data_IF_487343512481
#
_entry.id   IF_487343512481
#
_cell.length_a   1.000
_cell.length_b   1.000
_cell.length_c   1.000
_cell.angle_alpha   90.00
_cell.angle_beta   90.00
_cell.angle_gamma   90.00
#
_symmetry.space_group_name_H-M   'P 1'
#
loop_
_entity.id
_entity.type
_entity.pdbx_description
1 polymer ?
#
# COMPACT_ATOMS: atom_id res chain seq x y z
N UNK A 1 -25.41 2.71 40.21
CA UNK A 1 -26.07 1.67 39.41
C UNK A 1 -25.59 1.45 38.23
N UNK A 2 -24.63 1.54 37.35
CA UNK A 2 -24.72 1.51 36.08
C UNK A 2 -24.81 -0.36 35.34
N UNK A 3 -25.82 -0.58 34.68
CA UNK A 3 -26.11 -1.42 34.27
C UNK A 3 -24.87 -2.19 32.65
N UNK A 4 -24.28 -3.00 33.14
CA UNK A 4 -23.37 -3.80 32.34
C UNK A 4 -24.20 -4.19 31.04
N UNK A 5 -24.02 -4.15 29.96
CA UNK A 5 -24.69 -4.55 28.74
C UNK A 5 -23.98 -5.83 28.26
N UNK A 6 -24.53 -6.97 28.54
CA UNK A 6 -24.42 -8.48 28.43
C UNK A 6 -23.82 -8.35 26.92
N UNK A 7 -22.84 -9.16 26.51
CA UNK A 7 -22.18 -9.36 25.61
C UNK A 7 -22.71 -10.52 24.79
N UNK A 8 -23.99 -10.95 23.99
CA UNK A 8 -23.46 -12.35 23.21
C UNK A 8 -22.78 -12.68 22.72
N UNK A 9 -22.64 -14.36 22.77
CA UNK A 9 -21.47 -14.98 22.39
C UNK A 9 -21.88 -15.99 21.22
N UNK A 10 -21.65 -15.28 19.70
CA UNK A 10 -22.01 -15.92 18.71
C UNK A 10 -21.12 -16.95 18.31
N UNK A 11 -21.60 -18.38 17.35
CA UNK A 11 -21.35 -19.02 17.68
C UNK A 11 -20.68 -18.84 16.34
N UNK A 12 -19.15 -18.59 15.50
CA UNK A 12 -18.42 -19.20 14.62
C UNK A 12 -19.00 -18.58 13.11
N UNK A 13 -18.91 -17.11 12.49
CA UNK A 13 -18.88 -16.78 11.40
C UNK A 13 -18.01 -15.21 11.43
N UNK A 14 -17.44 -15.09 10.29
CA UNK A 14 -17.11 -13.64 10.19
C UNK A 14 -17.83 -12.77 10.23
N UNK A 15 -17.65 -11.96 11.67
CA UNK A 15 -18.30 -10.77 11.85
C UNK A 15 -19.05 -10.11 10.72
N UNK A 16 -20.32 -9.74 10.71
CA UNK A 16 -20.92 -9.10 9.50
C UNK A 16 -21.16 -7.83 9.88
N UNK A 17 -20.99 -7.24 11.20
CA UNK A 17 -20.90 -5.34 11.69
C UNK A 17 -19.79 -4.78 11.95
N UNK A 18 -19.52 -4.23 11.17
CA UNK A 18 -18.42 -3.25 11.28
C UNK A 18 -18.68 -2.28 12.74
N UNK A 19 -17.99 -3.32 14.13
CA UNK A 19 -17.83 -2.20 15.33
C UNK A 19 -16.55 -1.64 15.40
N UNK A 20 -16.69 -1.10 16.47
CA UNK A 20 -15.55 0.32 16.82
C UNK A 20 -13.87 -0.38 16.89
N UNK A 21 -14.23 -1.87 17.27
CA UNK A 21 -12.69 -2.84 17.30
C UNK A 21 -12.56 -2.90 16.04
N UNK A 22 -13.49 -3.33 14.85
CA UNK A 22 -13.16 -3.90 13.40
C UNK A 22 -12.35 -2.58 12.59
N UNK A 23 -13.12 -1.25 13.42
CA UNK A 23 -12.83 -0.07 12.65
C UNK A 23 -10.53 0.15 12.79
N UNK A 24 -10.49 -0.13 14.60
CA UNK A 24 -9.18 0.07 14.71
C UNK A 24 -8.27 -0.82 14.54
N UNK A 25 -9.08 -2.29 14.14
CA UNK A 25 -7.97 -3.34 13.40
C UNK A 25 -7.43 -2.83 11.38
N UNK A 26 -9.15 -2.08 11.22
CA UNK A 26 -8.44 -1.36 9.78
C UNK A 26 -7.86 -0.33 9.98
N UNK A 27 -7.79 0.66 10.55
CA UNK A 27 -7.68 1.50 10.81
C UNK A 27 -5.37 1.07 11.03
N UNK A 28 -5.53 0.50 12.14
CA UNK A 28 -3.91 -0.32 12.06
C UNK A 28 -3.18 -0.78 10.98
N UNK A 29 -4.25 -1.50 10.27
CA UNK A 29 -3.99 -2.35 8.89
C UNK A 29 -3.43 -0.91 7.81
N UNK A 30 -4.70 -0.31 7.41
CA UNK A 30 -4.18 0.54 6.39
C UNK A 30 -2.98 1.40 6.74
N UNK A 31 -2.91 1.86 8.24
CA UNK A 31 -1.75 2.79 8.69
C UNK A 31 -0.08 1.72 8.42
N UNK A 32 -0.39 0.97 8.04
CA UNK A 32 0.87 -0.08 7.88
C UNK A 32 1.07 -0.24 6.19
N UNK A 33 0.13 0.09 5.57
CA UNK A 33 0.03 0.74 3.91
C UNK A 33 -0.85 -1.67 3.49
N UNK A 34 -1.49 -1.65 3.87
CA UNK A 34 -2.82 -3.06 4.15
C UNK A 34 -3.37 -2.39 2.34
N UNK A 35 -3.64 -3.51 1.30
CA UNK A 35 -4.74 -3.28 0.73
C UNK A 35 -6.20 -3.41 1.53
N UNK A 36 -7.31 -2.92 0.54
CA UNK A 36 -8.37 -3.45 1.27
C UNK A 36 -8.62 -4.79 1.64
N UNK A 37 -8.17 -5.79 0.87
CA UNK A 37 -8.52 -7.60 1.14
C UNK A 37 -7.55 -7.62 2.27
N UNK A 38 -6.35 -7.19 2.40
CA UNK A 38 -5.70 -7.78 3.17
C UNK A 38 -6.10 -7.13 4.97
N UNK A 39 -6.48 -5.66 4.78
CA UNK A 39 -7.14 -4.99 5.79
C UNK A 39 -8.33 -5.62 6.45
N UNK A 40 -9.30 -5.72 5.51
CA UNK A 40 -10.15 -6.87 5.91
C UNK A 40 -9.91 -8.44 6.03
N UNK A 41 -9.28 -8.97 5.73
CA UNK A 41 -8.47 -10.14 6.47
C UNK A 41 -8.21 -10.10 8.08
N UNK A 42 -7.60 -8.92 8.42
CA UNK A 42 -6.72 -8.69 9.50
C UNK A 42 -8.37 -8.37 10.74
N UNK A 43 -9.39 -7.48 10.09
CA UNK A 43 -10.08 -7.12 10.96
C UNK A 43 -11.17 -7.82 10.54
N UNK A 44 -10.84 -9.43 10.55
CA UNK A 44 -11.65 -10.40 10.26
C UNK A 44 -13.34 -9.85 9.68
N UNK A 45 -13.90 -9.21 8.76
CA UNK A 45 -14.92 -8.73 7.92
C UNK A 45 -14.89 -9.12 6.50
N UNK A 46 -16.21 -9.02 5.93
CA UNK A 46 -15.89 -9.27 4.22
C UNK A 46 -15.75 -7.90 3.59
N UNK A 47 -15.15 -7.96 2.50
CA UNK A 47 -15.05 -6.68 1.51
C UNK A 47 -16.36 -5.97 1.58
N UNK A 48 -17.45 -6.64 0.78
CA UNK A 48 -18.95 -6.29 0.95
C UNK A 48 -19.35 -5.46 2.44
N UNK A 49 -18.81 -5.91 3.38
CA UNK A 49 -19.24 -5.41 5.12
C UNK A 49 -18.76 -4.53 5.03
N UNK A 50 -17.12 -4.03 4.68
CA UNK A 50 -16.56 -3.11 4.16
C UNK A 50 -16.98 -2.01 3.76
N UNK A 51 -17.38 -2.17 2.46
CA UNK A 51 -17.47 -1.30 1.58
C UNK A 51 -19.09 -0.72 1.83
N UNK A 52 -20.35 -1.47 2.36
CA UNK A 52 -21.02 -1.26 2.25
C UNK A 52 -20.94 -0.27 4.10
N UNK A 53 -20.05 -0.44 4.56
CA UNK A 53 -19.71 0.69 6.25
C UNK A 53 -19.56 1.66 5.47
N UNK A 54 -18.43 1.81 4.39
CA UNK A 54 -18.28 3.41 3.80
C UNK A 54 -19.30 4.20 2.97
N UNK A 55 -20.08 3.24 2.64
CA UNK A 55 -21.43 3.92 2.17
C UNK A 55 -22.11 4.71 3.18
N UNK A 56 -22.67 4.19 4.49
CA UNK A 56 -23.46 4.51 5.27
C UNK A 56 -22.51 5.20 6.29
N UNK A 57 -21.19 5.17 6.19
CA UNK A 57 -20.36 6.51 7.39
C UNK A 57 -19.96 6.96 6.37
N UNK A 58 -20.36 8.52 5.88
CA UNK A 58 -19.84 10.02 5.41
C UNK A 58 -18.82 9.95 6.02
N UNK A 59 -17.51 10.81 5.73
CA UNK A 59 -16.04 10.73 5.73
C UNK A 59 -15.14 9.42 6.50
N UNK A 60 -15.33 7.97 6.60
CA UNK A 60 -14.82 6.83 6.71
C UNK A 60 -13.80 6.70 5.21
N UNK A 61 -13.98 6.90 4.59
CA UNK A 61 -13.27 7.08 2.57
C UNK A 61 -12.06 7.53 3.50
N UNK A 62 -12.42 8.94 3.70
CA UNK A 62 -11.32 10.11 4.07
C UNK A 62 -10.11 9.52 4.67
N UNK A 63 -11.11 9.06 6.26
CA UNK A 63 -10.00 8.03 7.39
C UNK A 63 -9.02 7.40 6.66
N UNK A 64 -9.58 6.28 6.04
CA UNK A 64 -8.80 5.23 5.32
C UNK A 64 -8.02 5.99 3.99
N UNK A 65 -7.84 7.04 3.73
CA UNK A 65 -7.32 7.96 2.71
C UNK A 65 -6.00 8.21 3.86
N UNK A 66 -6.07 9.08 4.61
CA UNK A 66 -5.47 9.60 5.88
C UNK A 66 -4.62 8.34 6.78
N UNK A 67 -5.01 7.31 7.06
CA UNK A 67 -4.58 6.48 7.73
C UNK A 67 -3.64 5.76 6.40
N UNK A 68 -3.70 5.54 5.23
CA UNK A 68 -3.50 4.83 4.22
C UNK A 68 -1.88 5.80 4.11
N UNK A 69 -1.90 7.16 4.36
CA UNK A 69 -1.35 8.30 4.07
C UNK A 69 0.26 7.86 5.23
N UNK A 70 -0.55 7.83 5.93
CA UNK A 70 0.52 7.84 7.37
C UNK A 70 2.22 6.73 7.13
N UNK A 71 1.61 5.75 6.42
CA UNK A 71 2.89 4.93 5.99
C UNK A 71 3.68 5.25 5.25
N UNK A 72 3.27 6.01 3.94
CA UNK A 72 4.24 6.76 3.27
C UNK A 72 5.15 8.34 4.31
N UNK A 73 4.38 8.70 4.78
CA UNK A 73 4.76 9.80 6.01
C UNK A 73 5.94 9.49 6.54
N UNK A 74 5.82 8.08 7.57
CA UNK A 74 6.98 7.25 8.24
C UNK A 74 7.72 7.27 7.10
N UNK A 75 8.05 6.59 6.37
CA UNK A 75 8.90 6.03 5.32
C UNK A 75 9.71 7.52 5.16
N UNK A 76 9.36 8.46 4.71
CA UNK A 76 9.97 9.72 4.47
C UNK A 76 10.51 10.06 5.75
N UNK A 77 10.22 10.19 7.29
CA UNK A 77 10.83 10.68 8.07
C UNK A 77 11.98 9.53 8.25
N UNK A 78 12.09 8.30 8.57
CA UNK A 78 12.80 7.32 8.30
C UNK A 78 13.94 7.57 7.15
N UNK A 79 13.86 7.92 6.12
CA UNK A 79 14.92 8.53 4.85
C UNK A 79 15.25 9.74 5.61
N UNK A 80 14.46 10.50 6.29
CA UNK A 80 15.38 12.09 6.60
C UNK A 80 15.74 11.93 7.71
N UNK A 81 15.90 10.75 8.82
CA UNK A 81 16.75 10.13 10.11
C UNK A 81 17.77 9.79 9.50
N UNK A 82 17.76 9.22 8.42
CA UNK A 82 18.89 7.87 8.07
C UNK A 82 20.09 9.37 7.57
N UNK A 83 18.93 10.37 6.60
CA UNK A 83 20.07 11.79 5.91
C UNK A 83 20.93 12.54 7.17
N UNK A 84 19.93 12.78 7.83
CA UNK A 84 20.18 13.62 9.33
C UNK A 84 21.55 12.89 9.98
N UNK A 85 21.51 11.49 10.10
CA UNK A 85 22.49 10.64 10.68
C UNK A 85 24.14 10.67 9.78
N UNK A 86 24.01 11.18 8.66
CA UNK A 86 24.65 10.99 7.49
C UNK A 86 25.25 9.65 6.92
N UNK A 87 23.64 9.01 6.78
CA UNK A 87 23.84 7.89 5.70
C UNK A 87 24.24 8.68 4.55
N UNK A 88 25.17 8.43 4.06
CA UNK A 88 25.82 9.08 2.58
C UNK A 88 24.90 7.93 1.67
N UNK A 89 24.57 6.52 1.55
CA UNK A 89 24.16 5.48 0.68
C UNK A 89 22.65 5.78 0.59
N UNK A 90 22.09 6.24 1.62
CA UNK A 90 20.65 6.61 1.73
C UNK A 90 20.63 7.91 1.00
N UNK A 91 21.60 8.83 1.75
CA UNK A 91 21.62 10.39 1.01
C UNK A 91 21.39 10.61 -0.82
N UNK A 92 22.37 9.83 -1.46
CA UNK A 92 22.94 8.97 -2.75
C UNK A 92 21.47 8.59 -3.28
N UNK A 93 20.79 7.45 -2.81
CA UNK A 93 19.74 6.99 -3.25
C UNK A 93 18.79 7.83 -2.88
N UNK A 94 18.46 8.79 -1.97
CA UNK A 94 17.28 9.80 -2.33
C UNK A 94 17.28 10.53 -3.38
N UNK A 95 18.96 10.98 -3.30
CA UNK A 95 19.08 12.18 -4.39
C UNK A 95 18.67 11.39 -6.15
N UNK A 96 19.54 10.70 -6.56
CA UNK A 96 19.16 9.69 -7.17
C UNK A 96 17.90 9.10 -7.97
N UNK A 97 16.84 9.89 -7.05
CA UNK A 97 15.63 9.09 -7.53
C UNK A 97 14.29 11.13 -7.50
N UNK A 98 14.99 11.89 -6.68
CA UNK A 98 14.36 12.97 -6.47
C UNK A 98 14.85 14.16 -7.28
N UNK A 99 15.98 13.73 -7.48
CA UNK A 99 17.04 15.05 -8.55
C UNK A 99 17.34 14.81 -9.64
N UNK A 100 16.55 14.99 -10.94
CA UNK A 100 18.01 14.56 -12.24
C UNK A 100 18.81 15.03 -12.60
N UNK A 101 19.64 15.68 -11.86
CA UNK A 101 20.84 15.65 -12.11
C UNK A 101 21.57 14.46 -11.41
N UNK A 102 21.08 13.99 -10.27
CA UNK A 102 22.05 12.50 -10.00
C UNK A 102 21.10 11.93 -10.28
N UNK A 103 20.25 11.56 -11.44
CA UNK A 103 19.61 10.35 -11.72
C UNK A 103 21.00 9.15 -12.71
N UNK A 104 20.47 8.15 -12.55
CA UNK A 104 22.06 7.22 -13.06
C UNK A 104 22.62 7.24 -14.34
N UNK A 105 23.28 7.89 -15.09
CA UNK A 105 23.33 7.90 -16.76
C UNK A 105 24.15 6.33 -16.87
N UNK A 106 23.30 5.41 -17.81
CA UNK A 106 23.83 4.72 -18.91
C UNK A 106 23.82 5.00 -19.90
N UNK A 107 25.15 4.64 -20.70
CA UNK A 107 25.45 4.28 -21.93
C UNK A 107 25.25 2.55 -22.19
N UNK A 108 24.18 2.08 -22.77
CA UNK A 108 23.91 1.00 -23.25
C UNK A 108 24.62 0.56 -24.45
N UNK A 109 25.59 0.11 -25.36
CA UNK A 109 25.89 -0.39 -26.26
C UNK A 109 24.75 -1.72 -27.00
N UNK A 110 24.29 -1.27 -28.09
CA UNK A 110 23.31 -2.43 -28.29
C UNK A 110 22.99 -2.79 -30.17
N UNK A 111 23.71 -4.48 -29.55
CA UNK A 111 24.39 -5.38 -30.51
C UNK A 111 23.23 -6.81 -30.94
N UNK A 112 23.57 -7.09 -32.00
CA UNK A 112 22.82 -8.51 -32.30
C UNK A 112 23.82 -9.65 -31.73
N UNK A 113 23.64 -10.84 -31.83
CA UNK A 113 24.61 -12.09 -31.85
C UNK A 113 26.33 -12.01 -32.22
N UNK A 114 27.11 -12.10 -31.66
CA UNK A 114 28.42 -11.92 -32.23
C UNK A 114 28.80 -10.80 -32.46
N UNK A 115 28.00 -9.48 -31.93
CA UNK A 115 28.12 -8.23 -31.88
C UNK A 115 27.84 -7.71 -33.73
N UNK A 116 26.86 -8.28 -34.05
CA UNK A 116 26.32 -8.15 -35.26
C UNK A 116 24.93 -6.99 -35.50
N UNK A 117 24.33 -7.03 -36.36
CA UNK A 117 23.14 -6.18 -36.41
C UNK A 117 22.17 -6.92 -35.82
N UNK A 118 21.52 -6.43 -34.90
CA UNK A 118 20.07 -6.33 -34.22
C UNK A 118 19.25 -6.96 -35.36
N UNK A 119 18.49 -7.95 -35.04
CA UNK A 119 17.63 -9.06 -36.04
C UNK A 119 16.13 -8.91 -35.28
N UNK A 120 15.28 -8.28 -35.83
CA UNK A 120 14.16 -8.11 -35.28
C UNK A 120 12.98 -8.75 -36.77
N UNK A 121 12.13 -9.89 -36.46
CA UNK A 121 10.80 -10.43 -36.88
C UNK A 121 9.64 -9.87 -36.28
N UNK A 122 9.04 -9.89 -37.17
CA UNK A 122 7.65 -9.04 -37.03
C UNK A 122 6.64 -9.69 -37.10
N UNK A 123 5.64 -10.50 -36.66
CA UNK A 123 4.77 -11.98 -36.77
C UNK A 123 3.45 -10.83 -36.46
N UNK A 124 2.31 -10.55 -37.59
CA UNK A 124 1.00 -10.43 -37.35
C UNK A 124 0.38 -11.32 -36.79
N UNK A 125 -0.48 -11.13 -35.46
CA UNK A 125 -1.81 -11.59 -34.92
C UNK A 125 -2.94 -11.35 -36.04
N UNK A 126 -3.67 -12.66 -36.82
CA UNK A 126 -4.75 -12.60 -37.51
C UNK A 126 -5.57 -13.08 -36.62
N UNK A 127 -6.60 -11.93 -35.72
CA UNK A 127 -8.06 -12.42 -35.15
C UNK A 127 -8.48 -12.99 -36.06
N UNK A 128 -8.59 -14.30 -35.78
CA UNK A 128 -10.08 -15.23 -36.76
C UNK A 128 -10.73 -15.67 -35.74
#
# INVERSE_FOLDING_TARGET
>A
MAEAKKKTKDKGGRPLAVTPEVVGKLEKAFTVGANITQACDFAGISRDAYYNYCERNEGFTDKVAEWSARTGLRAKYNIHKAIEAEDVDVSKWYLERTDDAFNPKKRAEITGTDGGAVQIEFGWASDE
#
